data_IF_367791068475
#
_entry.id   IF_367791068475
#
_cell.length_a   1.000
_cell.length_b   1.000
_cell.length_c   1.000
_cell.angle_alpha   90.00
_cell.angle_beta   90.00
_cell.angle_gamma   90.00
#
_symmetry.space_group_name_H-M   'P 1'
#
loop_
_entity.id
_entity.type
_entity.pdbx_description
1 polymer ?
#
# COMPACT_ATOMS: atom_id res chain seq x y z
N UNK A 1 6.33 3.47 -1.68
CA UNK A 1 8.15 3.77 -2.15
C UNK A 1 8.35 4.96 -2.06
N UNK A 2 7.95 6.20 -2.68
CA UNK A 2 7.98 7.07 -2.80
C UNK A 2 8.27 7.67 -1.13
N UNK A 3 7.35 7.65 -0.23
CA UNK A 3 8.04 7.97 1.25
C UNK A 3 9.60 7.66 1.70
N UNK A 4 9.76 6.51 1.18
CA UNK A 4 11.51 5.70 1.54
C UNK A 4 12.29 6.66 0.64
N UNK A 5 11.98 7.32 -0.73
CA UNK A 5 12.49 7.95 -1.48
C UNK A 5 12.46 9.46 -0.84
N UNK A 6 11.54 9.71 -0.59
CA UNK A 6 11.64 11.16 -0.03
C UNK A 6 12.06 11.48 1.07
N UNK A 7 12.16 10.36 1.94
CA UNK A 7 13.02 10.55 3.73
C UNK A 7 14.52 10.35 2.91
N UNK A 8 14.81 9.50 2.33
CA UNK A 8 16.13 9.23 1.89
C UNK A 8 16.48 11.18 1.15
N UNK A 9 15.60 11.47 0.21
CA UNK A 9 16.13 12.99 0.25
C UNK A 9 16.07 13.95 0.83
N UNK A 10 15.29 13.90 2.02
CA UNK A 10 15.28 14.71 3.45
C UNK A 10 16.77 14.92 4.56
N UNK A 11 17.02 13.55 3.78
CA UNK A 11 18.62 12.99 4.88
C UNK A 11 19.90 13.45 4.11
N UNK A 12 19.73 13.48 2.87
CA UNK A 12 20.75 13.85 2.36
C UNK A 12 20.75 14.48 0.42
N UNK A 13 19.68 14.95 0.69
CA UNK A 13 18.82 15.30 -0.63
C UNK A 13 18.85 14.30 -2.06
N UNK A 14 19.52 14.66 -3.28
CA UNK A 14 19.60 13.81 -4.52
C UNK A 14 20.40 12.69 -4.03
N UNK A 15 21.63 12.34 -4.08
CA UNK A 15 22.08 11.02 -3.69
C UNK A 15 21.75 10.28 -2.27
N UNK A 16 20.93 10.77 -1.47
CA UNK A 16 19.96 10.26 -0.29
C UNK A 16 18.86 9.68 -0.93
N UNK A 17 18.28 10.46 -2.19
CA UNK A 17 16.83 9.97 -2.49
C UNK A 17 17.72 8.76 -3.51
N UNK A 18 18.30 8.99 -4.38
CA UNK A 18 19.08 7.44 -5.03
C UNK A 18 19.60 6.05 -3.96
N UNK A 19 20.03 6.81 -2.97
CA UNK A 19 20.71 5.34 -2.16
C UNK A 19 19.50 4.99 -1.60
N UNK A 20 18.52 5.35 -1.15
CA UNK A 20 17.04 4.86 -0.17
C UNK A 20 16.42 4.19 -1.30
N UNK A 21 16.39 4.81 -2.85
CA UNK A 21 15.55 4.14 -3.70
C UNK A 21 16.38 2.58 -3.99
N UNK A 22 17.68 2.96 -4.29
CA UNK A 22 19.02 1.30 -4.32
C UNK A 22 18.88 0.36 -3.31
N UNK A 23 18.85 0.97 -1.87
CA UNK A 23 18.68 0.20 -0.90
C UNK A 23 17.59 -0.37 -0.71
N UNK A 24 16.13 -0.12 -1.32
CA UNK A 24 15.36 -0.58 -1.18
C UNK A 24 15.22 -1.93 -1.91
N UNK A 25 15.49 -1.29 -3.24
CA UNK A 25 15.01 -2.69 -4.16
C UNK A 25 16.11 -3.63 -4.47
N UNK A 26 17.60 -3.34 -4.28
CA UNK A 26 18.38 -4.06 -4.08
C UNK A 26 18.51 -5.28 -3.91
N UNK A 27 17.98 -5.52 -2.74
CA UNK A 27 17.93 -6.55 -1.88
C UNK A 27 16.83 -7.64 -1.95
N UNK A 28 15.47 -6.80 -2.42
CA UNK A 28 14.26 -7.40 -3.39
C UNK A 28 14.69 -8.63 -4.23
N UNK A 29 15.79 -7.20 -5.31
CA UNK A 29 16.00 -8.02 -6.43
C UNK A 29 17.06 -9.04 -6.55
N UNK A 30 18.19 -8.79 -5.79
CA UNK A 30 19.35 -10.29 -5.45
C UNK A 30 18.29 -11.47 -4.91
N UNK A 31 17.66 -11.18 -4.02
CA UNK A 31 16.39 -12.74 -3.86
C UNK A 31 15.87 -12.97 -4.68
N UNK A 32 14.99 -12.47 -5.52
CA UNK A 32 14.24 -12.88 -6.51
C UNK A 32 15.04 -13.74 -7.78
N UNK A 33 16.60 -12.50 -7.70
CA UNK A 33 17.45 -13.17 -9.00
C UNK A 33 18.05 -14.32 -8.31
N UNK A 34 18.58 -15.14 -6.87
CA UNK A 34 18.92 -16.28 -6.43
C UNK A 34 17.68 -16.92 -6.36
N UNK A 35 16.33 -16.77 -6.27
CA UNK A 35 15.31 -17.63 -5.89
C UNK A 35 14.49 -17.92 -7.25
N UNK A 36 14.29 -16.97 -7.95
CA UNK A 36 13.67 -17.55 -9.82
C UNK A 36 13.64 -19.18 -9.71
N UNK A 37 14.87 -19.16 -9.83
CA UNK A 37 15.08 -20.66 -10.45
C UNK A 37 14.60 -21.42 -9.70
N UNK A 38 15.28 -21.78 -8.64
CA UNK A 38 14.74 -22.63 -7.57
C UNK A 38 12.78 -22.87 -7.09
N UNK A 39 12.48 -21.45 -7.30
CA UNK A 39 10.80 -21.45 -7.22
C UNK A 39 10.29 -21.87 -8.97
N UNK A 40 10.71 -21.97 -9.92
CA UNK A 40 10.57 -22.05 -10.41
C UNK A 40 10.28 -23.62 -10.94
N UNK A 41 11.88 -24.13 -10.42
CA UNK A 41 11.75 -25.68 -10.47
C UNK A 41 10.27 -26.51 -9.18
N UNK A 42 10.43 -25.65 -8.08
CA UNK A 42 9.67 -25.94 -7.17
C UNK A 42 8.45 -25.61 -7.32
N UNK A 43 7.63 -25.12 -8.02
CA UNK A 43 6.55 -24.57 -8.38
C UNK A 43 5.78 -25.69 -9.26
N UNK A 44 6.50 -26.89 -10.09
CA UNK A 44 6.08 -27.68 -10.01
C UNK A 44 5.33 -28.87 -9.85
N UNK A 45 5.71 -28.52 -8.12
CA UNK A 45 5.22 -29.11 -7.11
C UNK A 45 4.04 -28.96 -6.66
N UNK A 46 3.09 -29.49 -6.04
CA UNK A 46 1.88 -29.37 -5.49
C UNK A 46 1.25 -28.75 -4.13
N UNK A 47 2.60 -29.40 -3.23
CA UNK A 47 3.12 -29.24 -1.99
C UNK A 47 3.52 -27.58 -2.36
N UNK A 48 4.44 -26.98 -3.09
CA UNK A 48 5.20 -25.61 -3.11
C UNK A 48 3.78 -24.52 -3.49
N UNK A 49 3.17 -25.02 -4.25
CA UNK A 49 2.02 -24.57 -4.47
C UNK A 49 0.72 -23.70 -3.21
N UNK A 50 0.58 -25.45 -2.59
CA UNK A 50 0.09 -24.81 -1.03
C UNK A 50 1.07 -23.85 -0.23
N UNK A 51 2.25 -23.83 -0.21
CA UNK A 51 2.84 -23.04 0.51
C UNK A 51 2.57 -21.44 0.20
N UNK A 52 2.91 -21.20 -1.35
CA UNK A 52 2.87 -20.29 -1.78
C UNK A 52 1.56 -19.54 -1.45
N UNK A 53 0.27 -20.57 -1.63
CA UNK A 53 -0.89 -19.97 -1.35
C UNK A 53 -0.96 -19.19 0.00
N UNK A 54 -0.41 -20.26 1.35
CA UNK A 54 -0.38 -19.79 2.75
C UNK A 54 0.41 -18.69 2.68
N UNK A 55 1.78 -18.66 2.08
CA UNK A 55 1.91 -17.24 2.28
C UNK A 55 1.51 -16.08 1.69
N UNK A 56 0.72 -16.12 0.69
CA UNK A 56 -0.13 -15.05 -0.12
C UNK A 56 -0.88 -14.67 1.11
N UNK A 57 -1.97 -16.10 1.78
CA UNK A 57 -3.18 -15.77 2.52
C UNK A 57 -2.41 -15.20 3.93
N UNK A 58 -1.10 -15.27 4.14
CA UNK A 58 -0.61 -14.07 5.58
C UNK A 58 -0.70 -13.02 4.99
N UNK A 59 0.15 -12.47 3.68
CA UNK A 59 0.26 -11.09 3.44
C UNK A 59 -1.32 -10.37 3.45
N UNK A 60 -2.13 -11.17 2.78
CA UNK A 60 -3.90 -10.47 3.17
C UNK A 60 -4.12 -10.44 4.63
N UNK A 61 -3.61 -11.29 5.26
CA UNK A 61 -3.82 -11.29 6.83
C UNK A 61 -3.02 -9.82 7.40
N UNK A 62 -2.00 -9.83 7.42
CA UNK A 62 -1.34 -8.37 7.30
C UNK A 62 -1.78 -7.01 6.98
N UNK A 63 -1.92 -7.16 5.63
CA UNK A 63 -2.57 -5.85 5.02
C UNK A 63 -3.81 -5.44 6.20
N UNK A 64 -4.42 -6.74 6.09
CA UNK A 64 -5.94 -6.42 6.94
C UNK A 64 -5.63 -5.58 8.02
N UNK A 65 -4.43 -6.47 9.30
CA UNK A 65 -4.15 -6.24 10.38
C UNK A 65 -3.56 -4.69 9.91
N UNK A 66 -2.70 -4.15 9.10
CA UNK A 66 -2.47 -2.68 9.20
C UNK A 66 -3.46 -1.91 8.71
N UNK A 67 -4.49 -1.62 7.78
CA UNK A 67 -5.70 -1.17 7.58
C UNK A 67 -6.56 -1.12 9.12
N UNK A 68 -7.27 -2.12 9.21
CA UNK A 68 -7.71 -1.79 11.10
C UNK A 68 -6.46 -0.69 12.02
N UNK A 69 -5.34 -1.63 11.59
CA UNK A 69 -4.49 -0.26 13.08
C UNK A 69 -4.68 1.39 12.38
N UNK A 70 -4.27 1.46 11.12
CA UNK A 70 -4.18 3.10 10.49
C UNK A 70 -5.77 3.72 10.57
N UNK A 71 -6.53 2.37 10.28
CA UNK A 71 -8.31 2.78 10.56
C UNK A 71 -8.42 3.66 12.34
N UNK A 72 -8.05 2.81 12.83
CA UNK A 72 -8.70 3.19 14.31
C UNK A 72 -7.83 4.70 14.98
N UNK A 73 -6.45 4.93 13.77
CA UNK A 73 -6.20 6.17 14.20
C UNK A 73 -6.70 7.43 13.79
N UNK A 74 -6.80 6.81 11.92
CA UNK A 74 -7.66 7.74 11.06
C UNK A 74 -9.31 8.23 11.83
N UNK A 75 -9.82 6.89 12.07
CA UNK A 75 -11.07 7.39 12.63
C UNK A 75 -11.43 8.28 14.18
N UNK A 76 -11.12 9.54 14.30
CA UNK A 76 -11.08 10.07 15.05
C UNK A 76 -12.22 11.10 15.85
N UNK A 77 -13.49 11.06 14.75
CA UNK A 77 -14.40 11.69 14.56
C UNK A 77 -15.68 11.01 13.83
N UNK A 78 -16.74 11.45 14.71
CA UNK A 78 -18.39 11.12 13.69
C UNK A 78 -18.01 11.27 12.18
N UNK A 79 -17.54 12.38 11.61
CA UNK A 79 -17.34 12.99 10.22
C UNK A 79 -16.40 12.22 9.61
N UNK A 80 -15.63 11.83 10.49
CA UNK A 80 -14.26 10.74 9.74
C UNK A 80 -14.89 9.67 9.56
N UNK A 81 -16.00 9.50 10.34
CA UNK A 81 -16.49 8.12 9.82
C UNK A 81 -17.36 7.84 8.89
N UNK A 82 -18.30 9.15 8.78
CA UNK A 82 -19.15 9.44 7.83
C UNK A 82 -18.40 9.58 6.03
N UNK A 83 -17.42 10.37 6.60
CA UNK A 83 -16.73 10.26 5.32
C UNK A 83 -16.62 8.49 4.48
N UNK A 84 -15.27 7.68 5.69
CA UNK A 84 -15.32 6.28 5.34
C UNK A 84 -16.34 5.81 4.98
N UNK A 85 -17.60 5.77 5.36
CA UNK A 85 -18.91 5.71 5.02
C UNK A 85 -19.46 5.71 3.61
N UNK A 86 -19.28 7.12 3.32
CA UNK A 86 -19.46 7.54 1.95
C UNK A 86 -18.38 7.27 1.03
N UNK A 87 -17.25 7.23 1.62
CA UNK A 87 -16.50 6.94 0.55
C UNK A 87 -16.81 4.89 0.03
N UNK A 88 -16.81 4.70 0.94
CA UNK A 88 -17.09 2.98 1.10
C UNK A 88 -18.31 2.54 0.15
N UNK A 89 -19.56 3.96 0.52
CA UNK A 89 -20.66 3.83 -0.42
C UNK A 89 -20.16 3.97 -1.98
N UNK A 90 -19.80 4.82 -2.08
CA UNK A 90 -19.20 5.64 -3.44
C UNK A 90 -18.83 4.21 -4.06
N UNK A 91 -18.01 3.76 -3.40
CA UNK A 91 -16.94 2.67 -4.57
C UNK A 91 -17.48 1.33 -4.94
N UNK A 92 -19.02 1.25 -3.55
CA UNK A 92 -19.87 -0.43 -3.82
C UNK A 92 -21.26 0.36 -4.70
N UNK A 93 -21.27 1.05 -4.12
CA UNK A 93 -22.79 1.28 -5.09
C UNK A 93 -22.88 1.63 -6.27
N UNK A 94 -22.26 2.78 -6.28
CA UNK A 94 -21.65 4.10 -7.80
C UNK A 94 -20.68 3.33 -8.56
N UNK A 95 -20.11 2.09 -8.07
CA UNK A 95 -18.75 1.74 -8.87
C UNK A 95 -18.03 2.77 -9.65
N UNK A 96 -18.06 3.74 -8.68
CA UNK A 96 -16.65 5.30 -8.51
C UNK A 96 -15.42 4.49 -8.56
N UNK A 97 -14.84 5.07 -10.02
CA UNK A 97 -13.70 4.80 -9.58
C UNK A 97 -12.66 5.24 -8.77
N UNK A 98 -11.87 5.08 -7.65
CA UNK A 98 -11.29 5.50 -6.59
C UNK A 98 -10.56 6.93 -7.03
N UNK A 99 -10.33 7.45 -8.40
CA UNK A 99 -9.77 8.57 -8.91
C UNK A 99 -10.62 9.80 -8.70
N UNK A 100 -12.01 9.25 -8.92
CA UNK A 100 -12.84 10.83 -8.95
C UNK A 100 -13.44 10.75 -7.38
N UNK A 101 -13.37 10.17 -6.77
CA UNK A 101 -13.16 10.23 -5.24
C UNK A 101 -12.40 10.73 -4.60
N UNK A 102 -10.75 10.71 -4.93
CA UNK A 102 -9.49 11.35 -4.44
C UNK A 102 -10.22 12.88 -5.16
N UNK A 103 -10.32 12.98 -6.39
CA UNK A 103 -11.00 14.70 -6.91
C UNK A 103 -11.70 14.93 -5.78
N UNK A 104 -13.02 14.54 -5.74
CA UNK A 104 -14.02 14.82 -4.74
C UNK A 104 -13.37 15.55 -3.04
N UNK A 105 -12.74 14.34 -2.34
CA UNK A 105 -11.69 14.98 -1.19
C UNK A 105 -11.00 16.00 -1.21
N UNK A 106 -10.24 16.21 -2.38
CA UNK A 106 -9.11 17.62 -2.50
C UNK A 106 -10.42 18.69 -2.19
N UNK A 107 -11.65 18.23 -3.44
CA UNK A 107 -12.18 19.61 -3.49
C UNK A 107 -13.45 20.22 -2.12
N UNK A 108 -13.57 19.02 -1.17
CA UNK A 108 -13.93 19.21 -0.14
C UNK A 108 -13.23 19.93 1.22
N UNK A 109 -11.80 19.00 0.83
CA UNK A 109 -10.78 20.04 1.46
C UNK A 109 -10.15 21.30 1.79
N UNK A 110 -10.05 21.63 0.33
CA UNK A 110 -9.75 23.03 -0.11
C UNK A 110 -10.99 24.11 0.24
N UNK A 111 -12.27 23.65 0.30
CA UNK A 111 -13.57 24.33 0.47
C UNK A 111 -13.46 24.47 1.85
N UNK A 112 -13.48 23.25 2.26
CA UNK A 112 -13.05 23.41 4.44
C UNK A 112 -12.02 24.24 4.79
N UNK A 113 -10.65 24.31 3.67
CA UNK A 113 -9.48 25.55 4.60
C UNK A 113 -9.23 26.54 3.95
N UNK A 114 -10.11 26.97 2.99
CA UNK A 114 -11.20 28.44 2.58
C UNK A 114 -11.83 29.18 3.40
N UNK A 115 -12.51 28.39 4.16
CA UNK A 115 -13.68 28.96 5.20
C UNK A 115 -13.26 28.53 6.85
#
# INVERSE_FOLDING_TARGET
SSAVTFIGFMVAGLPGAIAATIGLFLPSFLIVMALGPLLAHWAKSSIAKAILKGVNAGVIALLISIVIAMGRHALVDVWTALLLAAGLAGMFVLKLEPYWLVLAGIGIGIATALF
#
